data_IF_776932154087
#
_entry.id   IF_776932154087
#
_cell.length_a   1.000
_cell.length_b   1.000
_cell.length_c   1.000
_cell.angle_alpha   90.00
_cell.angle_beta   90.00
_cell.angle_gamma   90.00
#
_symmetry.space_group_name_H-M   'P 1'
#
loop_
_entity.id
_entity.type
_entity.pdbx_description
1 polymer ?
#
# COMPACT_ATOMS: atom_id res chain seq x y z
N UNK A 1 0.89 8.15 22.13
CA UNK A 1 1.78 8.81 20.42
C UNK A 1 0.70 9.35 19.52
N UNK A 2 -0.02 10.65 18.93
CA UNK A 2 -0.95 10.74 17.91
C UNK A 2 -0.13 11.03 16.24
N UNK A 3 -0.10 10.01 15.95
CA UNK A 3 0.24 9.83 14.72
C UNK A 3 0.15 11.02 13.59
N UNK A 4 -0.92 11.64 13.66
CA UNK A 4 -1.48 12.50 12.98
C UNK A 4 -0.87 13.63 12.94
N UNK A 5 0.37 14.16 14.57
CA UNK A 5 1.16 14.79 14.67
C UNK A 5 2.56 14.71 13.75
N UNK A 6 2.53 13.31 13.35
CA UNK A 6 4.15 12.97 12.38
C UNK A 6 3.81 13.39 11.39
N UNK A 7 2.50 14.01 10.80
CA UNK A 7 2.82 13.97 9.05
C UNK A 7 2.45 15.21 8.94
N UNK A 8 3.19 15.52 7.94
CA UNK A 8 3.49 16.53 7.16
C UNK A 8 2.89 16.85 6.22
N UNK A 9 2.74 18.06 5.88
CA UNK A 9 1.08 18.66 4.55
C UNK A 9 2.29 19.40 3.91
N UNK A 10 1.97 19.10 2.86
CA UNK A 10 2.56 20.44 1.61
C UNK A 10 1.62 20.79 0.54
N UNK A 11 1.31 22.02 1.08
CA UNK A 11 0.95 22.58 0.01
C UNK A 11 0.53 22.55 -1.12
N UNK A 12 -0.23 22.72 -2.88
CA UNK A 12 0.27 22.34 -4.15
C UNK A 12 1.15 21.47 -4.66
N UNK A 13 1.07 20.16 -3.93
CA UNK A 13 1.87 19.33 -4.54
C UNK A 13 0.87 17.93 -4.62
N UNK A 14 1.23 16.99 -6.05
CA UNK A 14 2.02 17.81 -6.88
C UNK A 14 1.78 18.70 -7.88
N UNK A 15 0.61 19.46 -7.47
CA UNK A 15 0.24 20.22 -8.12
C UNK A 15 -0.78 21.45 -7.33
N UNK A 16 -0.66 22.53 -7.92
CA UNK A 16 -1.52 23.65 -7.46
C UNK A 16 -3.16 23.26 -7.26
N UNK A 17 -3.45 23.24 -5.77
CA UNK A 17 -4.72 22.90 -4.87
C UNK A 17 -5.14 21.49 -4.60
N UNK A 18 -3.55 21.13 -4.73
CA UNK A 18 -3.27 19.40 -4.17
C UNK A 18 -2.65 19.48 -2.58
N UNK A 19 -3.19 19.17 -1.40
CA UNK A 19 -2.64 18.78 -0.05
C UNK A 19 -2.22 17.78 -0.31
N UNK A 20 -0.60 18.00 -0.36
CA UNK A 20 -0.08 16.12 -0.63
C UNK A 20 0.27 16.19 1.53
N UNK A 21 0.33 14.95 1.86
CA UNK A 21 0.64 14.72 3.44
C UNK A 21 1.32 13.32 3.24
N UNK A 22 2.19 13.72 3.81
CA UNK A 22 3.88 13.14 3.50
C UNK A 22 4.21 12.15 5.48
N UNK A 23 4.07 11.13 5.16
CA UNK A 23 4.36 10.29 6.57
C UNK A 23 5.51 9.94 6.40
N UNK A 24 6.58 9.90 5.91
CA UNK A 24 7.77 9.89 6.28
C UNK A 24 8.10 9.96 6.95
N UNK A 25 7.84 10.94 8.32
CA UNK A 25 8.30 11.22 9.88
C UNK A 25 7.79 9.90 10.42
N UNK A 26 6.77 9.17 9.82
CA UNK A 26 6.36 7.91 10.51
C UNK A 26 7.07 6.88 10.05
N UNK A 27 7.36 6.72 9.23
CA UNK A 27 8.96 5.89 8.44
C UNK A 27 9.88 5.74 9.09
N UNK A 28 10.11 6.70 9.12
CA UNK A 28 12.03 7.00 10.06
C UNK A 28 11.57 6.82 11.30
N UNK A 29 10.92 7.00 11.92
CA UNK A 29 10.97 6.50 13.47
C UNK A 29 10.11 5.11 14.01
N UNK A 30 10.86 4.45 14.35
CA UNK A 30 10.42 2.80 14.90
C UNK A 30 9.30 2.68 15.35
N UNK A 31 9.06 3.43 16.63
CA UNK A 31 7.95 3.45 17.42
C UNK A 31 6.68 4.10 17.04
N UNK A 32 6.74 4.82 15.90
CA UNK A 32 5.55 5.88 15.18
C UNK A 32 5.24 4.45 14.21
N UNK A 33 5.93 3.72 13.83
CA UNK A 33 6.03 2.57 12.43
C UNK A 33 5.53 1.76 12.98
N UNK A 34 5.69 1.18 14.20
CA UNK A 34 4.81 -0.23 14.56
C UNK A 34 4.13 0.19 15.49
N UNK A 35 3.22 1.59 15.70
CA UNK A 35 1.93 1.50 16.22
C UNK A 35 1.12 1.41 14.93
N UNK A 36 1.49 1.77 13.59
CA UNK A 36 0.76 2.14 12.51
C UNK A 36 0.41 0.48 12.50
N UNK A 37 1.12 -0.40 12.74
CA UNK A 37 1.50 -1.50 12.07
C UNK A 37 1.05 -2.64 13.18
N UNK A 38 0.35 -1.75 14.17
CA UNK A 38 -0.25 -2.62 15.33
C UNK A 38 -1.83 -1.79 15.21
N UNK A 39 -1.93 -0.63 14.55
CA UNK A 39 -3.66 -0.41 14.58
C UNK A 39 -3.81 -1.25 13.40
N UNK A 40 -3.44 -1.68 12.39
CA UNK A 40 -3.89 -2.25 11.23
C UNK A 40 -4.35 -3.49 11.28
N UNK A 41 -3.29 -4.37 12.22
CA UNK A 41 -3.39 -5.97 12.74
C UNK A 41 -4.96 -5.77 14.06
N UNK A 42 -5.14 -4.54 14.32
CA UNK A 42 -6.35 -4.73 14.98
C UNK A 42 -7.87 -5.00 14.15
N UNK A 43 -7.43 -4.27 12.61
CA UNK A 43 -8.43 -4.53 11.75
C UNK A 43 -8.92 -5.97 10.67
N UNK A 44 -8.10 -6.68 11.10
CA UNK A 44 -8.27 -7.63 10.69
C UNK A 44 -7.47 -9.16 11.75
N UNK A 45 -8.59 -10.37 11.49
CA UNK A 45 -7.72 -11.73 11.92
C UNK A 45 -6.82 -12.38 10.87
N UNK A 46 -5.34 -12.29 11.00
CA UNK A 46 -4.22 -13.11 10.29
C UNK A 46 -4.93 -14.07 9.38
N UNK A 47 -5.90 -14.85 10.13
CA UNK A 47 -6.04 -16.16 9.31
C UNK A 47 -6.99 -16.03 8.32
N UNK A 48 -8.13 -15.00 8.54
CA UNK A 48 -8.85 -14.15 7.41
C UNK A 48 -8.13 -13.95 6.07
N UNK A 49 -6.60 -13.82 6.03
CA UNK A 49 -5.73 -13.33 4.94
C UNK A 49 -4.70 -14.34 4.39
N UNK A 50 -5.30 -14.17 3.10
CA UNK A 50 -3.94 -15.24 2.12
C UNK A 50 -2.46 -14.54 2.12
N UNK A 51 -2.70 -13.38 1.92
CA UNK A 51 -1.77 -12.32 0.76
C UNK A 51 -2.12 -11.18 1.46
N UNK A 52 -1.08 -10.02 1.10
CA UNK A 52 -1.25 -8.79 1.70
C UNK A 52 -1.26 -8.09 0.06
N UNK A 53 -1.90 -7.20 -0.42
CA UNK A 53 -1.67 -6.70 -1.58
C UNK A 53 -1.50 -5.08 -0.84
N UNK A 54 -0.85 -4.55 -1.88
CA UNK A 54 -0.08 -3.07 -1.30
C UNK A 54 -0.45 -2.47 -3.10
N UNK A 55 -0.73 -1.10 -2.78
CA UNK A 55 -1.04 -0.32 -4.02
C UNK A 55 0.06 0.68 -3.80
N UNK A 56 0.88 1.18 -5.58
CA UNK A 56 1.79 1.90 -5.37
C UNK A 56 1.76 3.10 -4.99
N UNK A 57 3.19 3.71 -4.31
CA UNK A 57 3.99 2.98 -3.82
C UNK A 57 3.97 3.37 -2.32
N UNK A 58 3.49 4.42 -1.88
CA UNK A 58 3.43 3.51 0.13
C UNK A 58 2.78 2.70 0.16
N UNK A 59 1.32 1.98 -0.15
CA UNK A 59 1.15 0.84 0.50
C UNK A 59 1.85 -0.35 0.06
N UNK A 60 3.34 -0.53 -0.38
CA UNK A 60 3.58 -1.20 -0.33
C UNK A 60 4.92 -1.20 0.82
N UNK A 61 4.99 -0.27 1.54
CA UNK A 61 5.65 -0.51 2.61
C UNK A 61 4.93 -1.07 3.58
N UNK A 62 3.52 -0.59 3.86
CA UNK A 62 2.95 -1.10 4.77
C UNK A 62 2.54 -2.57 4.57
N UNK A 63 2.40 -3.02 3.53
CA UNK A 63 1.78 -4.14 2.79
C UNK A 63 3.22 -5.13 3.38
N UNK A 64 4.06 -4.66 3.07
CA UNK A 64 5.66 -5.39 3.41
C UNK A 64 6.04 -6.24 4.90
N UNK A 65 5.31 -4.87 5.98
CA UNK A 65 5.65 -4.82 7.35
C UNK A 65 4.78 -5.68 7.69
N UNK A 66 2.77 -5.89 7.27
CA UNK A 66 2.27 -6.74 7.62
C UNK A 66 2.43 -8.33 7.02
N UNK A 67 2.96 -8.26 5.96
CA UNK A 67 2.78 -9.66 5.44
C UNK A 67 4.23 -10.18 6.16
N UNK A 68 5.27 -9.78 6.63
CA UNK A 68 6.18 -9.72 7.62
C UNK A 68 5.93 -10.50 8.55
N UNK A 69 4.91 -9.88 8.85
CA UNK A 69 4.74 -9.50 10.65
C UNK A 69 3.88 -10.91 11.08
N UNK A 70 3.13 -11.19 9.81
CA UNK A 70 2.34 -12.66 9.79
C UNK A 70 2.78 -13.50 9.26
N UNK A 71 3.76 -13.66 8.65
CA UNK A 71 4.32 -14.95 7.65
C UNK A 71 3.52 -15.03 6.45
N UNK A 72 3.39 -13.99 6.06
CA UNK A 72 2.32 -14.16 4.38
C UNK A 72 3.24 -13.20 3.27
N UNK A 73 2.12 -13.66 2.53
CA UNK A 73 3.17 -13.06 0.89
C UNK A 73 2.85 -11.33 0.84
N UNK A 74 3.33 -10.68 -0.05
CA UNK A 74 2.19 -9.78 -0.38
C UNK A 74 2.41 -9.76 -2.00
N UNK A 75 1.85 -8.89 -2.51
CA UNK A 75 1.47 -8.83 -3.85
C UNK A 75 1.73 -7.22 -4.45
N UNK A 76 1.83 -6.65 -5.50
CA UNK A 76 2.18 -5.69 -6.48
C UNK A 76 0.74 -4.99 -6.92
N UNK A 77 0.02 -3.71 -6.56
CA UNK A 77 -0.94 -2.87 -7.28
C UNK A 77 -0.04 -1.89 -7.71
N UNK A 78 0.23 -2.09 -8.78
CA UNK A 78 0.90 -0.85 -9.83
C UNK A 78 0.37 -0.10 -10.92
N UNK A 79 1.00 0.99 -11.09
CA UNK A 79 0.35 1.68 -12.32
C UNK A 79 0.74 0.91 -13.90
N UNK A 80 -0.46 1.05 -14.96
CA UNK A 80 -0.01 0.30 -15.70
C UNK A 80 0.96 1.06 -16.33
N UNK A 81 1.93 -0.59 -16.94
CA UNK A 81 3.22 -0.04 -17.77
C UNK A 81 4.17 -0.90 -16.43
N UNK A 82 4.40 -0.64 -15.55
CA UNK A 82 5.10 -0.40 -14.26
C UNK A 82 5.55 -2.11 -14.42
N UNK A 83 5.06 -3.04 -14.61
CA UNK A 83 4.80 -4.78 -14.21
C UNK A 83 5.24 -5.41 -15.59
N UNK A 84 5.96 -6.27 -15.66
CA UNK A 84 6.41 -7.59 -16.85
C UNK A 84 5.30 -8.25 -17.05
N UNK A 85 4.93 -8.43 -18.46
CA UNK A 85 4.35 -9.98 -18.38
C UNK A 85 2.55 -9.80 -18.49
N UNK A 86 1.79 -10.45 -18.26
CA UNK A 86 0.37 -10.82 -18.66
C UNK A 86 -0.16 -10.10 -17.19
N UNK A 87 -1.16 -9.43 -17.41
CA UNK A 87 -1.58 -8.27 -16.22
C UNK A 87 -2.81 -8.37 -16.24
N UNK A 88 -3.60 -7.52 -15.54
CA UNK A 88 -5.10 -7.63 -15.33
C UNK A 88 -5.56 -6.58 -14.79
N UNK A 89 -5.74 -5.19 -15.38
CA UNK A 89 -5.99 -3.55 -15.51
C UNK A 89 -7.32 -3.56 -14.83
N UNK A 90 -7.36 -2.35 -14.08
CA UNK A 90 -8.48 -1.50 -14.01
C UNK A 90 -8.53 0.11 -13.99
N UNK A 91 -9.10 0.93 -14.30
CA UNK A 91 -9.06 2.17 -14.82
C UNK A 91 -9.76 2.87 -13.56
N UNK A 92 -9.30 4.11 -12.97
CA UNK A 92 -9.83 4.65 -12.01
C UNK A 92 -9.75 6.61 -11.75
N UNK A 93 -10.24 7.31 -11.35
CA UNK A 93 -10.14 8.83 -11.31
C UNK A 93 -9.41 8.99 -10.09
N UNK A 94 -8.69 10.30 -9.75
CA UNK A 94 -7.72 10.31 -8.92
C UNK A 94 -7.75 11.80 -9.61
N UNK A 95 -7.32 12.64 -7.98
CA UNK A 95 -7.92 14.10 -8.41
C UNK A 95 -6.90 15.02 -9.11
N UNK A 96 -5.48 14.17 -9.78
CA UNK A 96 -5.09 14.78 -10.85
C UNK A 96 -5.49 14.48 -12.29
N UNK A 97 -6.45 13.32 -12.26
CA UNK A 97 -6.39 12.80 -13.70
C UNK A 97 -7.28 11.55 -13.43
N UNK A 98 -7.04 10.52 -14.88
CA UNK A 98 -6.90 9.68 -14.71
C UNK A 98 -6.10 8.76 -14.70
N UNK A 99 -5.93 7.08 -13.80
CA UNK A 99 -4.64 6.26 -14.61
C UNK A 99 -5.31 4.92 -14.37
N UNK A 100 -4.25 4.04 -14.16
CA UNK A 100 -4.61 2.67 -14.70
C UNK A 100 -4.13 1.89 -13.84
N UNK A 101 -4.45 0.67 -12.36
CA UNK A 101 -3.78 0.02 -12.14
C UNK A 101 -3.79 -1.20 -12.32
N UNK A 102 -2.68 -2.14 -12.51
CA UNK A 102 -2.20 -3.32 -12.82
C UNK A 102 -2.06 -4.08 -11.72
N UNK A 103 -2.11 -5.61 -11.74
CA UNK A 103 -1.41 -6.83 -11.01
C UNK A 103 -1.15 -7.89 -12.12
N UNK A 104 -0.21 -8.33 -11.65
CA UNK A 104 0.35 -9.52 -12.65
C UNK A 104 -1.12 -10.35 -12.37
N UNK A 105 -1.12 -11.07 -13.77
CA UNK A 105 -1.86 -12.38 -13.61
C UNK A 105 -1.68 -13.73 -12.97
N UNK A 106 -0.75 -13.82 -12.92
CA UNK A 106 0.18 -14.80 -11.58
C UNK A 106 -0.35 -14.46 -10.30
N UNK A 107 -0.50 -13.75 -9.81
CA UNK A 107 -1.03 -13.11 -8.57
C UNK A 107 -2.05 -13.41 -8.27
N UNK A 108 -3.07 -12.98 -9.46
CA UNK A 108 -4.06 -13.30 -8.75
C UNK A 108 -5.10 -14.50 -8.54
N UNK A 109 -4.18 -15.75 -8.28
CA UNK A 109 -4.90 -16.52 -8.45
C UNK A 109 -3.51 -17.36 -6.73
N UNK A 110 -3.91 -17.93 -6.37
CA UNK A 110 -3.56 -18.46 -5.28
C UNK A 110 -3.17 -19.83 -5.92
N UNK A 111 -2.00 -20.46 -5.75
CA UNK A 111 -1.83 -22.02 -5.66
C UNK A 111 -3.19 -22.92 -5.32
N UNK A 112 -3.11 -23.94 -6.22
CA UNK A 112 -4.37 -24.67 -6.07
C UNK A 112 -3.52 -26.39 -5.67
N UNK A 113 -2.18 -26.61 -5.20
CA UNK A 113 -1.98 -27.46 -4.49
C UNK A 113 -1.26 -26.51 -2.99
N UNK A 114 -1.35 -27.65 -2.17
CA UNK A 114 -0.06 -27.85 -0.97
C UNK A 114 1.13 -27.86 -1.76
#
# INVERSE_FOLDING_TARGET
>A
MELKERISDYEDFPKKGILFRDFSPILKDPHALSLVVDEFSKKFHPNDVDVFAGIESRGFILACALAQKYNKGMILLRKSGKLPGKTVKVSYTIEYGKAQMAVSYTHLTLPTKA
#
